data_IF_927860937238
#
_entry.id   IF_927860937238
#
_cell.length_a   1.000
_cell.length_b   1.000
_cell.length_c   1.000
_cell.angle_alpha   90.00
_cell.angle_beta   90.00
_cell.angle_gamma   90.00
#
_symmetry.space_group_name_H-M   'P 1'
#
loop_
_entity.id
_entity.type
_entity.pdbx_description
1 polymer ?
#
# COMPACT_ATOMS: atom_id res chain seq x y z
N UNK A 1 -32.32 -11.76 -19.23
CA UNK A 1 -31.99 -12.09 -18.10
C UNK A 1 -31.98 -13.45 -18.06
N UNK A 2 -29.91 -13.78 -18.10
CA UNK A 2 -29.82 -15.11 -18.07
C UNK A 2 -28.25 -14.85 -16.64
N UNK A 3 -29.40 -14.95 -15.42
CA UNK A 3 -27.68 -15.28 -14.50
C UNK A 3 -27.30 -16.62 -14.64
N UNK A 4 -25.90 -16.37 -15.10
CA UNK A 4 -25.48 -17.58 -15.43
C UNK A 4 -24.08 -17.61 -15.89
N UNK A 5 -23.29 -17.82 -14.89
CA UNK A 5 -21.52 -17.93 -14.65
C UNK A 5 -20.80 -17.02 -14.20
N UNK A 6 -20.94 -16.11 -13.30
CA UNK A 6 -19.36 -15.51 -12.43
C UNK A 6 -19.50 -16.54 -12.01
N UNK A 7 -19.50 -17.54 -12.37
CA UNK A 7 -18.41 -18.95 -11.75
C UNK A 7 -17.24 -19.70 -12.63
N UNK A 8 -16.36 -19.17 -12.78
CA UNK A 8 -15.19 -20.39 -13.17
C UNK A 8 -14.24 -19.61 -13.66
N UNK A 9 -14.06 -17.89 -13.84
CA UNK A 9 -12.20 -17.39 -13.53
C UNK A 9 -12.29 -16.16 -13.02
N UNK A 10 -11.63 -16.75 -11.53
CA UNK A 10 -10.12 -15.86 -11.22
C UNK A 10 -10.19 -16.90 -10.31
N UNK A 11 -9.11 -17.47 -9.47
CA UNK A 11 -7.84 -18.19 -8.54
C UNK A 11 -7.75 -16.66 -8.02
N UNK A 12 -8.20 -15.39 -8.24
CA UNK A 12 -7.64 -14.47 -7.60
C UNK A 12 -8.58 -13.79 -6.50
N UNK A 13 -7.74 -13.71 -5.01
CA UNK A 13 -8.56 -13.06 -4.12
C UNK A 13 -8.76 -12.04 -4.09
N UNK A 14 -9.99 -11.46 -4.93
CA UNK A 14 -10.71 -10.37 -5.21
C UNK A 14 -11.85 -9.78 -4.25
N UNK A 15 -11.87 -8.73 -4.03
CA UNK A 15 -13.23 -8.11 -3.16
C UNK A 15 -13.35 -7.10 -3.54
N UNK A 16 -15.18 -6.76 -3.03
CA UNK A 16 -15.49 -5.39 -3.32
C UNK A 16 -14.91 -4.31 -2.00
N UNK A 17 -15.09 -3.28 -2.64
CA UNK A 17 -14.88 -2.41 -1.36
C UNK A 17 -15.73 -1.41 -1.29
N UNK A 18 -16.40 -0.56 -2.25
CA UNK A 18 -17.76 0.15 -2.57
C UNK A 18 -18.19 -0.10 -4.32
N UNK A 19 -19.11 0.45 -4.15
CA UNK A 19 -19.75 0.72 -5.67
C UNK A 19 -19.18 1.37 -6.62
N UNK A 20 -18.55 0.13 -7.41
CA UNK A 20 -17.52 1.12 -8.88
C UNK A 20 -15.87 0.87 -8.07
N UNK A 21 -15.57 -0.11 -7.26
CA UNK A 21 -14.17 -0.56 -6.17
C UNK A 21 -14.08 -1.55 -6.49
N UNK A 22 -12.84 -2.17 -6.39
CA UNK A 22 -12.95 -3.36 -6.21
C UNK A 22 -11.39 -3.38 -5.48
N UNK A 23 -10.87 -4.37 -4.73
CA UNK A 23 -9.52 -4.56 -4.53
C UNK A 23 -9.08 -6.00 -5.00
N UNK A 24 -8.14 -6.36 -5.19
CA UNK A 24 -7.68 -7.74 -5.65
C UNK A 24 -6.12 -7.75 -4.47
N UNK A 25 -5.92 -8.59 -3.42
CA UNK A 25 -5.00 -8.99 -2.44
C UNK A 25 -4.31 -9.55 -3.56
N UNK A 26 -2.77 -9.20 -3.72
CA UNK A 26 -1.94 -9.93 -4.15
C UNK A 26 -0.68 -10.13 -2.37
N UNK A 27 -0.51 -11.17 -2.19
CA UNK A 27 -0.39 -12.20 -0.82
C UNK A 27 -0.75 -11.09 -0.22
N UNK A 28 0.07 -10.29 0.18
CA UNK A 28 -0.47 -9.59 1.27
C UNK A 28 -0.48 -8.03 1.08
N UNK A 29 -0.17 -7.61 0.31
CA UNK A 29 -0.89 -6.23 -0.26
C UNK A 29 -1.87 -6.01 -1.08
N UNK A 30 -2.82 -5.32 -1.30
CA UNK A 30 -3.76 -4.84 -2.34
C UNK A 30 -3.41 -3.73 -3.19
N UNK A 31 -3.75 -3.98 -4.46
CA UNK A 31 -4.22 -2.82 -5.32
C UNK A 31 -5.86 -2.56 -5.35
N UNK A 32 -6.02 -1.49 -6.27
CA UNK A 32 -7.50 -1.12 -6.36
C UNK A 32 -8.09 -1.22 -7.62
N UNK A 33 -9.35 -0.88 -7.96
CA UNK A 33 -9.45 -0.72 -9.11
C UNK A 33 -11.04 0.17 -8.52
N UNK A 34 -10.42 1.71 -9.76
CA UNK A 34 -11.62 2.25 -9.20
C UNK A 34 -12.58 2.80 -11.13
N UNK A 35 -13.95 2.62 -10.69
CA UNK A 35 -14.19 2.76 -11.98
C UNK A 35 -15.13 4.49 -11.99
N UNK A 36 -14.48 4.82 -13.08
CA UNK A 36 -14.96 6.19 -13.36
C UNK A 36 -16.52 5.91 -14.25
N UNK A 37 -17.48 5.66 -13.52
CA UNK A 37 -18.53 5.39 -15.01
C UNK A 37 -19.08 6.75 -15.87
N UNK A 38 -18.47 7.92 -15.44
CA UNK A 38 -19.13 9.41 -16.68
C UNK A 38 -18.42 9.00 -17.38
N UNK A 39 -17.04 8.95 -17.44
CA UNK A 39 -16.33 8.78 -18.74
C UNK A 39 -16.07 7.47 -19.01
N UNK A 40 -16.57 6.41 -18.47
CA UNK A 40 -16.10 5.18 -18.80
C UNK A 40 -14.88 4.51 -19.00
N UNK A 41 -14.06 4.99 -17.86
CA UNK A 41 -12.66 5.19 -17.77
C UNK A 41 -12.23 3.99 -16.24
N UNK A 42 -11.51 3.43 -16.46
CA UNK A 42 -11.25 3.14 -15.04
C UNK A 42 -9.34 3.34 -14.30
N UNK A 43 -9.38 3.33 -12.89
CA UNK A 43 -7.58 3.20 -12.64
C UNK A 43 -7.43 2.40 -11.85
N UNK A 44 -6.11 2.28 -11.88
CA UNK A 44 -5.50 1.27 -11.15
C UNK A 44 -5.03 2.27 -9.84
N UNK A 45 -5.03 1.62 -8.92
CA UNK A 45 -4.49 1.77 -7.62
C UNK A 45 -3.23 1.84 -7.14
N UNK A 46 -2.40 1.38 -7.24
CA UNK A 46 -0.87 0.53 -7.02
C UNK A 46 -0.79 -0.58 -8.00
N UNK A 47 0.33 -1.09 -8.07
CA UNK A 47 1.07 -2.33 -8.83
C UNK A 47 1.29 -3.75 -8.16
N UNK A 48 1.39 -3.90 -7.03
CA UNK A 48 1.66 -4.78 -5.59
C UNK A 48 2.62 -5.40 -6.06
N UNK A 49 3.27 -6.64 -6.17
CA UNK A 49 4.51 -7.23 -6.05
C UNK A 49 4.63 -7.02 -7.61
N UNK A 50 6.37 -7.58 -7.42
CA UNK A 50 6.74 -8.54 -8.79
C UNK A 50 5.69 -9.55 -9.28
N UNK A 51 5.68 -9.79 -10.41
CA UNK A 51 4.90 -10.56 -10.99
C UNK A 51 3.15 -10.43 -10.98
N UNK A 52 3.26 -9.68 -10.44
CA UNK A 52 1.44 -9.56 -10.19
C UNK A 52 0.60 -8.77 -11.38
N UNK A 53 1.21 -8.41 -12.19
CA UNK A 53 0.69 -7.50 -13.16
C UNK A 53 -0.49 -8.43 -14.18
N UNK A 54 -0.16 -10.00 -14.86
CA UNK A 54 -0.86 -11.30 -15.11
C UNK A 54 -2.19 -11.02 -14.34
N UNK A 55 -2.19 -11.12 -13.07
CA UNK A 55 -3.44 -11.36 -11.91
C UNK A 55 -4.47 -10.03 -12.37
N UNK A 56 -3.62 -8.77 -12.24
CA UNK A 56 -3.98 -7.27 -12.23
C UNK A 56 -4.87 -7.43 -13.48
N UNK A 57 -4.28 -7.59 -14.74
CA UNK A 57 -4.87 -7.62 -16.37
C UNK A 57 -5.90 -8.72 -16.26
N UNK A 58 -5.66 -9.69 -15.89
CA UNK A 58 -7.39 -10.81 -15.30
C UNK A 58 -7.95 -10.53 -14.82
N UNK A 59 -7.98 -9.96 -13.76
CA UNK A 59 -9.18 -9.08 -12.79
C UNK A 59 -9.83 -7.93 -14.08
N UNK A 60 -8.76 -6.93 -14.86
CA UNK A 60 -9.39 -5.33 -15.81
C UNK A 60 -9.91 -6.22 -16.48
N UNK A 61 -9.69 -7.51 -17.26
CA UNK A 61 -10.63 -8.37 -18.20
C UNK A 61 -11.65 -8.61 -17.77
N UNK A 62 -12.47 -8.96 -16.35
CA UNK A 62 -13.32 -9.91 -15.75
C UNK A 62 -13.95 -8.81 -15.41
N UNK A 63 -13.51 -7.52 -15.15
CA UNK A 63 -14.19 -6.13 -14.44
C UNK A 63 -14.85 -5.09 -15.75
N UNK A 64 -14.05 -5.28 -16.75
CA UNK A 64 -14.00 -4.14 -17.90
C UNK A 64 -14.13 -4.31 -19.30
N UNK A 65 -13.95 -5.50 -19.36
CA UNK A 65 -14.43 -6.12 -20.96
C UNK A 65 -15.30 -5.31 -21.46
N UNK A 66 -15.51 -4.60 -23.00
CA UNK A 66 -14.22 -4.87 -23.91
C UNK A 66 -12.96 -4.09 -23.68
N UNK A 67 -13.07 -2.57 -22.86
CA UNK A 67 -12.22 -1.93 -22.20
C UNK A 67 -11.37 -1.96 -21.36
N UNK A 68 -10.31 -3.24 -21.35
CA UNK A 68 -10.20 -3.39 -20.25
C UNK A 68 -8.71 -3.07 -19.85
N UNK A 69 -8.42 -1.85 -20.81
CA UNK A 69 -7.51 -1.23 -20.45
C UNK A 69 -7.20 -0.02 -19.88
N UNK A 70 -6.82 0.83 -18.19
CA UNK A 70 -7.19 2.04 -17.23
C UNK A 70 -6.72 3.17 -18.17
N UNK A 71 -7.33 4.15 -17.52
CA UNK A 71 -6.68 5.60 -18.29
C UNK A 71 -5.73 6.06 -17.40
N UNK A 72 -4.89 5.51 -16.50
CA UNK A 72 -3.60 5.90 -15.85
C UNK A 72 -3.73 4.49 -14.09
N UNK A 73 -2.56 4.80 -14.24
CA UNK A 73 -2.17 4.34 -12.55
C UNK A 73 -1.75 5.11 -11.66
N UNK A 74 -2.05 5.20 -10.61
CA UNK A 74 -1.72 5.89 -9.24
C UNK A 74 -1.78 5.31 -8.14
N UNK A 75 -0.21 5.57 -8.03
CA UNK A 75 0.48 5.55 -6.68
C UNK A 75 0.15 5.79 -5.51
N UNK A 76 -0.14 5.06 -4.39
CA UNK A 76 -0.07 5.61 -3.27
C UNK A 76 1.41 6.15 -2.02
N UNK A 77 2.46 5.42 -3.23
CA UNK A 77 3.81 5.52 -2.51
C UNK A 77 4.31 4.35 -3.41
N UNK A 78 5.70 4.69 -3.19
CA UNK A 78 6.68 3.85 -4.10
C UNK A 78 7.82 2.48 -3.12
N UNK A 79 7.26 2.31 -2.39
CA UNK A 79 7.67 1.19 -1.54
C UNK A 79 7.43 -0.24 -2.26
N UNK A 80 8.23 -1.38 -2.63
CA UNK A 80 8.56 -2.01 -3.57
C UNK A 80 7.31 -3.36 -4.02
N UNK A 81 6.04 -3.05 -2.65
CA UNK A 81 5.12 -4.11 -2.82
C UNK A 81 3.69 -2.94 -3.02
N UNK A 82 3.87 -2.22 -3.58
CA UNK A 82 3.09 -1.18 -4.32
C UNK A 82 3.59 -0.68 -5.94
N UNK A 83 4.58 -0.79 -5.92
CA UNK A 83 4.97 -0.82 -7.33
C UNK A 83 5.85 -1.44 -7.97
N UNK A 84 5.86 -3.37 -7.45
CA UNK A 84 6.27 -4.51 -7.90
C UNK A 84 6.00 -4.78 -9.22
N UNK A 85 5.18 -4.15 -9.74
CA UNK A 85 4.23 -4.70 -11.11
C UNK A 85 4.41 -3.19 -12.23
N UNK A 86 4.49 -2.25 -11.59
CA UNK A 86 3.98 -0.77 -12.19
C UNK A 86 4.73 -0.64 -13.56
N UNK A 87 6.03 -1.01 -13.98
CA UNK A 87 6.74 -1.26 -14.97
C UNK A 87 6.53 -1.70 -16.11
N UNK A 88 6.13 -2.83 -16.05
CA UNK A 88 5.30 -3.71 -16.82
C UNK A 88 4.27 -3.43 -17.29
N UNK A 89 3.32 -2.79 -16.20
CA UNK A 89 1.86 -2.38 -16.41
C UNK A 89 1.62 -1.32 -17.39
N UNK A 90 2.42 -0.60 -17.11
CA UNK A 90 2.89 0.86 -17.60
C UNK A 90 2.76 1.06 -18.95
N UNK A 91 3.80 -0.03 -19.19
CA UNK A 91 4.61 0.36 -20.67
C UNK A 91 3.78 -1.17 -21.36
N UNK A 92 2.89 -1.78 -21.13
CA UNK A 92 2.36 -2.77 -21.63
C UNK A 92 0.94 -1.95 -22.06
N UNK A 93 0.42 -0.83 -21.19
CA UNK A 93 -0.98 -0.01 -21.42
C UNK A 93 -0.84 0.98 -21.99
N UNK A 94 0.57 1.36 -21.94
CA UNK A 94 0.73 2.72 -22.53
C UNK A 94 0.23 3.88 -21.84
N UNK A 95 0.72 4.06 -20.61
CA UNK A 95 -0.75 5.05 -19.61
C UNK A 95 0.07 5.44 -18.67
N UNK A 96 -0.24 6.54 -18.22
CA UNK A 96 0.66 7.64 -17.15
C UNK A 96 0.92 7.42 -16.14
N UNK A 97 1.59 7.27 -15.12
CA UNK A 97 1.60 6.78 -13.62
C UNK A 97 1.73 7.94 -12.98
N UNK A 98 0.27 8.40 -12.12
CA UNK A 98 0.81 9.80 -11.46
C UNK A 98 1.35 9.01 -9.95
N UNK A 99 1.75 10.11 -9.10
CA UNK A 99 2.43 10.02 -8.02
C UNK A 99 2.22 11.30 -7.66
N UNK A 100 2.49 11.64 -6.21
CA UNK A 100 3.26 13.01 -5.51
C UNK A 100 4.19 12.97 -5.44
N UNK A 101 4.68 14.37 -5.79
CA UNK A 101 5.82 15.27 -5.76
C UNK A 101 7.20 14.61 -4.92
N UNK A 102 6.94 14.50 -3.91
CA UNK A 102 7.51 13.47 -3.02
C UNK A 102 7.88 12.18 -3.24
N UNK A 103 7.65 11.25 -4.19
CA UNK A 103 7.92 10.29 -4.19
C UNK A 103 8.76 10.25 -5.47
N UNK A 104 8.87 11.21 -6.21
CA UNK A 104 9.41 11.47 -7.55
C UNK A 104 11.04 11.07 -7.34
N UNK A 105 11.72 10.96 -6.11
CA UNK A 105 13.31 10.63 -6.45
C UNK A 105 13.38 9.15 -6.18
N UNK A 106 12.50 8.51 -5.71
CA UNK A 106 12.76 7.11 -5.70
C UNK A 106 11.62 6.43 -6.67
N UNK A 107 10.85 6.83 -7.53
CA UNK A 107 10.02 6.41 -8.74
C UNK A 107 10.84 6.67 -10.06
N UNK A 108 12.34 7.60 -9.81
CA UNK A 108 12.88 8.01 -10.91
C UNK A 108 14.23 7.72 -11.07
N UNK A 109 14.56 6.61 -10.02
CA UNK A 109 16.41 5.91 -9.70
C UNK A 109 17.17 7.17 -9.09
N UNK A 110 16.99 8.70 -8.66
CA UNK A 110 17.55 9.04 -7.92
C UNK A 110 18.11 9.43 -6.65
N UNK A 111 17.21 8.56 -5.58
CA UNK A 111 17.60 8.55 -3.96
C UNK A 111 16.44 7.04 -3.74
N UNK A 112 17.14 6.55 -2.93
CA UNK A 112 16.85 5.36 -2.43
C UNK A 112 15.34 6.06 -1.17
N UNK A 113 14.45 4.62 -0.68
CA UNK A 113 14.05 5.59 0.73
C UNK A 113 14.58 5.74 1.96
N UNK A 114 14.17 6.18 2.92
CA UNK A 114 15.25 5.90 4.14
C UNK A 114 15.00 4.44 5.04
N UNK A 115 15.85 3.79 5.15
CA UNK A 115 16.02 2.19 4.83
C UNK A 115 15.50 2.01 6.57
N UNK A 116 14.83 0.63 5.77
CA UNK A 116 13.94 0.19 6.98
C UNK A 116 14.20 -0.12 8.00
N UNK A 117 13.62 -0.11 9.33
CA UNK A 117 13.95 -0.08 10.54
C UNK A 117 13.63 -1.26 11.56
N UNK A 118 14.40 -3.08 11.69
CA UNK A 118 14.29 -4.00 12.05
C UNK A 118 14.06 -3.68 13.65
N UNK A 119 14.16 -2.85 14.48
CA UNK A 119 13.93 -3.28 15.72
C UNK A 119 13.12 -2.07 16.07
N UNK A 120 11.57 -1.81 14.94
CA UNK A 120 10.30 -1.42 15.04
C UNK A 120 9.40 -2.10 15.00
N UNK A 121 9.25 -2.44 17.14
CA UNK A 121 7.77 -3.51 17.43
C UNK A 121 8.25 -4.58 17.38
N UNK A 122 9.39 -5.07 16.89
CA UNK A 122 9.79 -6.57 17.26
C UNK A 122 9.03 -7.57 16.43
N UNK A 123 8.30 -7.45 14.89
CA UNK A 123 7.36 -8.49 14.08
C UNK A 123 8.24 -9.23 13.20
N UNK A 124 7.73 -10.29 13.42
CA UNK A 124 8.67 -10.96 11.82
C UNK A 124 8.95 -10.37 11.00
N UNK A 125 8.03 -9.06 9.90
CA UNK A 125 8.02 -7.99 8.93
C UNK A 125 9.21 -7.46 9.51
N UNK A 126 9.59 -7.02 10.43
CA UNK A 126 10.41 -6.06 11.00
C UNK A 126 12.00 -6.60 10.87
N UNK A 127 11.67 -7.79 11.60
CA UNK A 127 13.17 -8.89 11.44
C UNK A 127 13.69 -9.07 10.10
N UNK A 128 12.69 -9.29 9.61
CA UNK A 128 13.06 -9.44 7.32
C UNK A 128 13.32 -8.33 6.61
N UNK A 129 12.73 -6.97 7.36
CA UNK A 129 12.55 -5.89 6.76
C UNK A 129 13.79 -5.66 6.18
N UNK A 130 15.31 -5.81 6.35
CA UNK A 130 16.96 -5.56 5.79
C UNK A 130 16.74 -6.05 4.03
N UNK A 131 16.21 -7.40 4.28
CA UNK A 131 16.32 -8.15 2.79
C UNK A 131 15.28 -7.68 1.97
N UNK A 132 14.47 -6.51 2.16
CA UNK A 132 13.70 -5.86 1.25
C UNK A 132 13.88 -5.37 0.36
N UNK A 133 13.61 -5.25 -0.97
CA UNK A 133 14.33 -4.36 -2.18
C UNK A 133 14.05 -2.95 -1.47
N UNK A 134 15.38 -2.51 -1.33
CA UNK A 134 15.51 -0.73 -1.17
C UNK A 134 15.84 0.37 -2.17
N UNK A 135 16.13 -0.31 -3.24
CA UNK A 135 16.59 0.54 -4.57
C UNK A 135 15.60 1.32 -4.65
N UNK A 136 15.54 2.45 -5.64
CA UNK A 136 14.51 2.91 -6.51
C UNK A 136 14.46 2.30 -7.61
N UNK A 137 13.20 2.52 -7.95
CA UNK A 137 12.87 1.85 -9.49
C UNK A 137 13.23 3.33 -10.85
N UNK A 138 13.03 2.86 -11.99
CA UNK A 138 13.23 3.86 -12.67
C UNK A 138 11.90 3.97 -13.55
N UNK A 139 11.02 5.02 -13.66
CA UNK A 139 9.73 4.94 -14.37
C UNK A 139 9.81 6.07 -15.06
N UNK A 140 10.65 6.73 -14.69
CA UNK A 140 10.60 8.33 -15.48
C UNK A 140 9.69 8.48 -16.85
N UNK A 141 10.02 7.51 -17.72
CA UNK A 141 9.43 7.73 -18.78
C UNK A 141 7.78 8.13 -18.85
N UNK A 142 7.02 6.94 -18.12
CA UNK A 142 5.54 7.32 -17.55
C UNK A 142 5.04 8.03 -16.37
N UNK A 143 6.07 8.78 -15.93
CA UNK A 143 5.43 9.03 -14.52
C UNK A 143 5.18 10.66 -14.85
N UNK A 144 4.12 11.29 -14.26
CA UNK A 144 3.16 12.47 -14.15
C UNK A 144 3.03 12.77 -12.62
N UNK A 145 3.34 13.87 -12.18
CA UNK A 145 2.87 14.36 -10.83
C UNK A 145 1.38 14.89 -11.04
N UNK A 146 1.18 14.28 -9.64
CA UNK A 146 -0.15 14.77 -8.78
C UNK A 146 -0.35 16.32 -9.29
N UNK A 147 -1.18 16.92 -9.22
CA UNK A 147 -1.93 18.52 -9.22
C UNK A 147 -1.74 18.74 -7.78
N UNK A 148 -1.04 19.90 -7.38
CA UNK A 148 -1.19 20.10 -5.78
C UNK A 148 -2.63 20.53 -5.23
N UNK A 149 -3.39 21.04 -6.22
CA UNK A 149 -4.73 21.10 -5.57
C UNK A 149 -5.67 20.11 -4.86
N UNK A 150 -4.89 18.74 -4.86
CA UNK A 150 -5.42 17.53 -4.32
C UNK A 150 -5.86 16.71 -5.55
N UNK A 151 -6.33 17.52 -6.54
CA UNK A 151 -7.56 16.88 -7.77
C UNK A 151 -6.84 15.52 -8.03
N UNK A 152 -7.66 14.45 -8.65
CA UNK A 152 -6.83 13.27 -9.24
C UNK A 152 -7.45 13.14 -10.84
N UNK A 153 -6.43 12.97 -11.16
CA UNK A 153 -6.76 13.04 -13.08
C UNK A 153 -7.75 11.55 -13.36
N UNK A 154 -8.42 11.96 -13.77
CA UNK A 154 -9.68 10.45 -14.61
C UNK A 154 -10.65 10.61 -13.57
N UNK A 155 -10.43 11.10 -12.32
CA UNK A 155 -11.64 10.81 -11.13
C UNK A 155 -12.15 11.91 -10.16
N UNK A 156 -13.33 12.55 -10.59
CA UNK A 156 -14.05 14.59 -10.74
C UNK A 156 -14.18 14.61 -9.43
N UNK A 157 -14.72 13.21 -8.95
CA UNK A 157 -15.04 12.72 -7.23
C UNK A 157 -14.48 12.31 -6.20
N UNK A 158 -13.56 12.25 -6.75
CA UNK A 158 -12.15 11.82 -5.95
C UNK A 158 -11.31 13.02 -5.23
N UNK A 159 -10.47 13.27 -4.50
CA UNK A 159 -9.48 13.83 -3.51
C UNK A 159 -8.69 12.98 -3.39
N UNK A 160 -7.46 13.49 -3.42
CA UNK A 160 -5.86 12.58 -2.32
C UNK A 160 -5.73 14.00 -1.85
N UNK A 161 -5.14 12.77 -0.08
CA UNK A 161 -4.55 13.69 0.69
C UNK A 161 -3.28 12.99 0.39
N UNK A 162 -2.73 14.03 1.12
CA UNK A 162 -0.86 14.12 1.24
C UNK A 162 -0.71 13.71 2.78
N UNK A 163 -0.41 12.25 2.88
CA UNK A 163 -0.47 11.41 4.24
C UNK A 163 0.97 11.38 4.41
N UNK A 164 1.99 12.12 4.78
CA UNK A 164 3.40 11.30 5.06
C UNK A 164 3.92 11.36 5.73
N UNK A 165 4.56 9.82 6.68
CA UNK A 165 5.21 9.43 7.27
C UNK A 165 5.71 8.21 7.32
N UNK A 166 4.78 7.75 6.75
CA UNK A 166 4.96 6.14 6.06
C UNK A 166 6.28 6.10 4.99
N UNK A 167 5.77 7.01 3.89
CA UNK A 167 7.10 7.79 3.19
C UNK A 167 6.51 9.37 2.82
N UNK A 168 7.37 9.93 2.47
CA UNK A 168 7.87 11.17 2.19
C UNK A 168 6.52 12.04 1.16
N UNK A 169 6.01 10.87 0.56
CA UNK A 169 5.06 11.36 -0.62
C UNK A 169 4.00 10.49 -0.62
N UNK A 170 3.42 9.69 0.71
CA UNK A 170 2.66 8.70 0.42
C UNK A 170 1.11 9.75 0.68
N UNK A 171 0.20 9.58 -0.42
CA UNK A 171 -1.20 9.69 -0.51
C UNK A 171 -2.02 8.53 0.43
N UNK A 172 -3.47 9.34 0.57
CA UNK A 172 -4.25 8.55 0.57
C UNK A 172 -5.47 9.11 -0.40
N UNK A 173 -6.58 8.29 -0.91
CA UNK A 173 -7.39 8.59 -1.90
C UNK A 173 -8.87 8.94 -1.20
N UNK A 174 -9.63 10.09 -1.22
CA UNK A 174 -11.14 9.87 -0.82
C UNK A 174 -12.47 10.40 -1.78
N UNK A 175 -13.34 9.40 -1.32
CA UNK A 175 -14.51 9.82 -2.33
C UNK A 175 -15.70 10.35 -1.90
N UNK A 176 -15.90 11.56 -1.85
CA UNK A 176 -16.70 12.37 -0.89
C UNK A 176 -18.08 12.02 -0.89
N UNK A 177 -18.80 11.70 -2.21
CA UNK A 177 -20.24 11.09 -2.25
C UNK A 177 -20.63 10.34 -1.00
N UNK A 178 -19.43 9.04 -0.92
CA UNK A 178 -20.02 7.77 0.26
C UNK A 178 -19.11 7.72 1.10
N UNK A 179 -17.99 8.40 1.23
CA UNK A 179 -17.07 8.67 2.14
C UNK A 179 -15.97 7.52 2.27
N UNK A 180 -15.34 7.05 1.00
CA UNK A 180 -14.31 5.83 0.74
C UNK A 180 -13.57 6.41 0.90
N UNK A 181 -12.32 6.11 1.99
CA UNK A 181 -10.87 6.16 1.98
C UNK A 181 -10.34 4.78 1.10
N UNK A 182 -9.28 5.21 0.88
CA UNK A 182 -8.43 4.00 0.15
C UNK A 182 -6.95 4.97 1.05
N UNK A 183 -6.43 4.13 2.07
CA UNK A 183 -5.69 5.05 2.88
C UNK A 183 -4.18 4.69 2.57
N UNK A 184 -3.72 3.87 1.57
CA UNK A 184 -2.85 3.22 1.42
C UNK A 184 -1.81 2.72 2.62
N UNK A 185 -0.88 3.02 2.91
CA UNK A 185 -0.35 2.34 4.48
C UNK A 185 -0.20 3.29 5.42
N UNK A 186 -0.63 4.74 5.22
CA UNK A 186 -1.28 6.03 6.35
C UNK A 186 -1.77 5.01 7.64
N UNK A 187 -2.97 3.94 7.21
CA UNK A 187 -3.08 3.24 8.16
C UNK A 187 -3.49 1.57 7.43
N UNK A 188 -3.48 0.51 8.76
CA UNK A 188 -3.71 -0.52 8.16
C UNK A 188 -4.69 -1.33 8.84
N UNK A 189 -5.35 -2.68 8.07
CA UNK A 189 -6.72 -2.96 9.02
C UNK A 189 -6.13 -4.54 9.48
N UNK A 190 -4.99 -4.58 9.67
CA UNK A 190 -4.32 -5.75 10.16
C UNK A 190 -2.91 -5.61 10.75
N UNK A 191 -2.50 -6.47 11.45
CA UNK A 191 -1.50 -6.48 12.50
C UNK A 191 -0.15 -7.52 11.84
N UNK A 192 0.45 -6.23 11.03
CA UNK A 192 1.57 -6.92 10.02
C UNK A 192 2.54 -7.48 10.86
N UNK A 193 2.86 -7.33 12.13
CA UNK A 193 4.03 -7.65 13.02
C UNK A 193 3.84 -8.99 13.51
N UNK A 194 2.83 -9.73 13.36
CA UNK A 194 2.20 -10.90 13.79
C UNK A 194 2.04 -11.81 12.96
N UNK A 195 3.01 -13.18 12.53
CA UNK A 195 2.67 -14.25 11.32
C UNK A 195 1.22 -14.17 11.33
N UNK A 196 0.81 -14.86 12.61
CA UNK A 196 -0.48 -15.54 12.94
C UNK A 196 -1.66 -14.74 13.06
N UNK A 197 -1.26 -13.11 13.23
CA UNK A 197 -2.47 -11.85 12.40
C UNK A 197 -2.67 -12.03 11.00
N UNK A 198 -1.63 -12.10 10.58
CA UNK A 198 -1.82 -12.07 8.85
C UNK A 198 -2.97 -12.72 8.36
N UNK A 199 -1.79 -14.20 8.40
CA UNK A 199 -2.98 -15.53 8.36
C UNK A 199 -4.00 -15.39 9.27
N UNK A 200 -4.44 -15.35 9.95
CA UNK A 200 -5.97 -15.29 11.00
C UNK A 200 -6.92 -13.72 10.65
N UNK A 201 -6.40 -12.82 9.90
CA UNK A 201 -7.22 -11.43 9.21
C UNK A 201 -7.73 -11.24 10.66
N UNK A 202 -7.44 -11.08 11.85
CA UNK A 202 -8.27 -10.32 12.43
C UNK A 202 -8.72 -8.55 12.49
N UNK A 203 -9.43 -8.40 12.23
CA UNK A 203 -9.95 -7.12 11.78
C UNK A 203 -9.19 -5.95 12.94
N UNK A 204 -8.69 -5.31 12.57
CA UNK A 204 -7.92 -4.25 13.41
C UNK A 204 -7.70 -2.96 13.01
N UNK A 205 -7.67 -2.04 13.46
CA UNK A 205 -7.05 -1.23 12.48
C UNK A 205 -5.72 -0.09 13.44
N UNK A 206 -4.61 -0.39 12.87
CA UNK A 206 -3.68 0.02 13.11
C UNK A 206 -2.56 1.17 12.75
N UNK A 207 -1.86 1.96 13.42
CA UNK A 207 -0.98 2.91 12.71
C UNK A 207 -0.05 1.92 11.39
N UNK A 208 0.72 2.70 10.74
CA UNK A 208 1.44 2.39 9.75
C UNK A 208 2.33 1.12 9.71
N UNK A 209 3.08 0.50 8.96
CA UNK A 209 3.68 -0.25 8.88
C UNK A 209 5.26 0.15 9.45
N UNK A 210 5.37 0.04 10.68
CA UNK A 210 6.63 0.35 11.71
C UNK A 210 7.58 -0.02 10.79
N UNK A 211 8.30 -0.72 10.30
CA UNK A 211 10.11 -0.79 9.92
C UNK A 211 9.85 -0.01 8.75
N UNK A 212 8.76 0.53 7.55
CA UNK A 212 9.34 1.63 7.14
C UNK A 212 8.94 3.10 7.45
N UNK A 213 8.16 3.41 8.07
CA UNK A 213 7.75 4.53 8.39
C UNK A 213 8.68 5.39 9.50
N UNK A 214 9.30 6.01 8.88
CA UNK A 214 10.30 7.24 8.87
C UNK A 214 10.41 8.10 9.16
N UNK A 215 8.74 8.82 9.50
CA UNK A 215 8.41 10.09 10.33
C UNK A 215 7.02 9.83 11.10
N UNK A 216 7.48 9.51 12.61
CA UNK A 216 6.07 9.05 13.14
C UNK A 216 5.25 10.46 13.71
N UNK A 217 6.00 11.40 13.52
CA UNK A 217 5.02 12.60 13.74
C UNK A 217 4.21 13.17 12.70
N UNK A 218 5.05 13.30 11.29
CA UNK A 218 3.63 12.86 10.11
C UNK A 218 2.57 12.25 9.93
N UNK A 219 3.12 11.26 10.52
CA UNK A 219 2.39 9.73 10.28
C UNK A 219 1.07 10.04 11.11
N UNK A 220 1.03 10.82 12.50
CA UNK A 220 0.32 11.47 13.20
C UNK A 220 -0.62 12.23 12.51
N UNK A 221 -0.22 13.31 12.08
CA UNK A 221 -0.96 14.36 11.32
C UNK A 221 -1.65 14.00 10.43
N UNK A 222 -0.90 12.79 9.56
CA UNK A 222 -2.02 12.03 8.15
C UNK A 222 -3.16 11.81 8.88
N UNK A 223 -3.04 10.42 9.86
CA UNK A 223 -4.10 9.71 10.65
C UNK A 223 -4.88 10.26 11.09
N UNK A 224 -4.59 11.63 11.62
CA UNK A 224 -5.49 12.79 12.31
C UNK A 224 -6.26 13.50 11.67
N UNK A 225 -5.44 14.01 10.10
CA UNK A 225 -6.68 14.18 9.04
C UNK A 225 -7.25 13.32 8.60
N UNK A 226 -6.70 12.16 8.53
CA UNK A 226 -8.12 10.73 7.61
C UNK A 226 -9.26 10.76 8.71
N UNK A 227 -8.99 10.83 9.99
CA UNK A 227 -9.95 10.35 10.67
C UNK A 227 -10.94 11.50 10.80
N UNK A 228 -10.75 12.73 10.49
CA UNK A 228 -11.35 13.90 10.65
C UNK A 228 -11.94 14.53 8.93
N UNK A 229 -12.12 12.99 8.07
CA UNK A 229 -13.22 12.97 7.05
C UNK A 229 -13.87 12.41 7.41
N UNK A 230 -14.21 11.46 8.59
CA UNK A 230 -15.60 10.61 9.00
C UNK A 230 -15.86 9.40 8.02
N UNK A 231 -14.67 8.69 7.78
CA UNK A 231 -15.09 7.98 6.25
C UNK A 231 -16.14 6.52 7.04
N UNK A 232 -16.87 6.22 5.71
CA UNK A 232 -17.84 5.25 5.99
C UNK A 232 -17.17 4.08 5.61
N UNK A 233 -16.29 3.88 5.08
CA UNK A 233 -15.65 2.68 4.39
C UNK A 233 -14.16 3.17 4.62
N UNK A 234 -13.46 2.31 5.48
CA UNK A 234 -11.84 2.19 4.54
C UNK A 234 -11.01 1.15 4.47
N UNK A 235 -10.97 1.33 3.28
CA UNK A 235 -9.27 0.22 2.71
C UNK A 235 -7.85 0.53 2.60
N UNK A 236 -7.07 -0.04 2.67
CA UNK A 236 -5.97 -0.15 3.05
C UNK A 236 -4.66 -1.10 2.11
N UNK A 237 -3.34 -0.57 2.01
CA UNK A 237 -2.46 -1.45 1.35
C UNK A 237 -2.30 -2.51 1.98
N UNK A 238 -2.70 -2.82 3.38
CA UNK A 238 -2.68 -4.02 3.58
C UNK A 238 -4.29 -4.38 4.46
N UNK A 239 -4.82 -5.63 4.89
CA UNK A 239 -5.96 -5.96 5.07
C UNK A 239 -7.13 -5.69 4.31
N UNK A 240 -8.49 -6.07 5.37
CA UNK A 240 -9.58 -6.27 4.61
C UNK A 240 -10.17 -5.28 4.63
N UNK A 241 -11.11 -4.35 3.56
CA UNK A 241 -12.00 -2.88 3.82
C UNK A 241 -12.78 -3.36 5.16
N UNK A 242 -12.95 -2.01 6.16
CA UNK A 242 -13.26 -2.09 7.16
C UNK A 242 -14.52 -0.64 6.95
N UNK A 243 -16.08 -1.30 7.68
CA UNK A 243 -16.62 -0.31 7.50
C UNK A 243 -17.72 -0.06 8.72
N UNK A 244 -18.72 1.29 8.71
CA UNK A 244 -19.83 1.34 9.75
C UNK A 244 -18.50 1.96 11.18
N UNK A 245 -19.41 2.39 12.02
CA UNK A 245 -19.53 2.80 13.20
C UNK A 245 -18.05 2.10 13.72
N UNK A 246 -17.93 1.17 14.20
CA UNK A 246 -17.16 0.79 14.54
C UNK A 246 -15.49 0.55 14.27
N UNK A 247 -15.16 0.70 13.28
CA UNK A 247 -14.18 1.30 12.23
C UNK A 247 -14.32 2.63 12.73
N UNK A 248 -14.99 3.61 12.61
CA UNK A 248 -14.70 4.79 12.89
C UNK A 248 -14.06 4.88 14.27
N UNK A 249 -15.08 4.65 15.47
CA UNK A 249 -14.10 4.73 16.81
C UNK A 249 -12.86 3.72 16.60
N UNK A 250 -12.66 3.29 15.88
CA UNK A 250 -11.15 2.60 15.80
C UNK A 250 -10.27 3.63 15.12
N UNK A 251 -10.54 4.17 14.28
CA UNK A 251 -9.77 5.14 13.39
C UNK A 251 -9.48 6.70 14.65
N UNK A 252 -10.57 7.02 14.70
CA UNK A 252 -10.54 8.40 15.98
C UNK A 252 -9.82 7.91 17.65
N UNK A 253 -9.84 6.85 18.02
CA UNK A 253 -9.19 6.23 18.72
C UNK A 253 -7.54 5.69 18.35
N UNK A 254 -7.17 5.35 17.48
CA UNK A 254 -5.77 5.42 16.81
C UNK A 254 -5.28 6.86 16.45
N UNK A 255 -6.27 8.12 15.85
CA UNK A 255 -5.92 8.86 15.60
C UNK A 255 -5.49 9.88 17.46
N UNK A 256 -6.24 9.68 18.51
CA UNK A 256 -6.35 10.04 19.65
C UNK A 256 -4.98 10.02 20.25
N UNK A 257 -4.71 8.62 20.20
CA UNK A 257 -3.64 7.79 20.87
C UNK A 257 -2.89 7.23 20.11
N UNK A 258 -2.41 7.96 18.93
CA UNK A 258 -1.43 7.65 18.18
C UNK A 258 0.09 7.55 18.82
N UNK A 259 0.63 8.16 19.55
CA UNK A 259 1.85 7.91 19.86
C UNK A 259 2.04 6.17 20.87
N UNK A 260 0.98 6.45 21.17
CA UNK A 260 0.69 5.16 22.75
C UNK A 260 0.27 3.72 21.55
N UNK A 261 -0.25 3.72 20.74
CA UNK A 261 -0.61 2.76 20.34
C UNK A 261 0.05 2.41 18.61
N UNK A 262 0.46 3.46 17.99
CA UNK A 262 1.11 3.17 16.63
C UNK A 262 3.05 3.13 16.70
N UNK A 263 3.44 4.44 17.45
CA UNK A 263 4.87 4.66 17.55
C UNK A 263 5.56 3.53 18.31
N UNK A 264 6.93 2.62 18.17
CA UNK A 264 7.10 2.00 18.64
C UNK A 264 8.20 2.68 19.98
N UNK A 265 8.44 1.58 20.88
CA UNK A 265 8.99 2.30 22.29
C UNK A 265 10.76 2.55 21.26
N UNK A 266 10.94 1.52 20.79
CA UNK A 266 12.65 1.62 20.23
C UNK A 266 12.17 1.38 18.47
N UNK A 267 13.33 1.97 18.53
CA UNK A 267 14.17 1.85 16.32
C UNK A 267 14.76 3.06 16.17
N UNK A 268 15.19 2.95 14.78
CA UNK A 268 16.08 4.00 14.14
C UNK A 268 14.93 5.52 14.33
N UNK A 269 13.88 5.18 14.03
CA UNK A 269 12.90 6.43 13.32
C UNK A 269 12.03 7.08 14.74
N UNK A 270 12.01 6.10 16.02
CA UNK A 270 10.96 6.53 17.51
C UNK A 270 11.39 7.61 17.79
N UNK A 271 12.37 8.21 17.86
CA UNK A 271 13.06 9.53 18.67
C UNK A 271 13.28 10.78 17.61
N UNK A 272 13.44 10.36 16.33
CA UNK A 272 14.22 11.16 15.49
C UNK A 272 13.72 10.69 13.98
N UNK A 273 13.23 11.60 13.31
CA UNK A 273 12.51 11.73 11.59
C UNK A 273 13.83 11.41 11.12
N UNK A 274 13.22 10.84 9.61
CA UNK A 274 14.45 11.31 8.78
C UNK A 274 14.06 12.38 7.84
N UNK A 275 14.63 13.09 7.30
CA UNK A 275 14.43 14.32 6.59
C UNK A 275 14.79 13.74 5.13
N UNK A 276 13.79 14.42 4.23
CA UNK A 276 13.95 14.21 2.39
C UNK A 276 13.19 15.68 2.19
N UNK A 277 13.51 15.78 1.03
CA UNK A 277 13.11 17.06 0.24
C UNK A 277 12.63 16.37 -1.26
N UNK A 278 12.82 17.28 -2.10
CA UNK A 278 12.03 17.05 -3.71
C UNK A 278 13.45 15.81 -4.86
N UNK A 279 14.40 16.16 -3.92
CA UNK A 279 15.91 15.18 -4.39
C UNK A 279 16.03 13.99 -3.54
N UNK A 280 15.78 13.69 -2.73
CA UNK A 280 15.16 12.42 -1.91
C UNK A 280 15.96 13.11 -0.41
N UNK A 281 16.44 11.51 -0.05
CA UNK A 281 16.80 11.53 1.68
C UNK A 281 17.55 12.31 1.82
N UNK A 282 17.87 13.28 2.76
CA UNK A 282 18.83 14.28 2.94
C UNK A 282 19.38 13.67 4.36
N UNK A 283 18.94 13.27 5.17
CA UNK A 283 19.16 12.89 6.65
C UNK A 283 18.75 11.40 7.08
N UNK A 284 19.27 10.79 7.57
CA UNK A 284 19.06 9.00 8.42
C UNK A 284 19.31 9.24 9.86
N UNK A 285 18.28 9.34 11.12
CA UNK A 285 19.05 8.83 12.37
C UNK A 285 19.96 8.09 12.33
N UNK A 286 20.87 7.71 13.39
CA UNK A 286 21.45 6.85 13.39
C UNK A 286 20.69 5.32 14.16
N UNK A 287 21.33 4.16 13.67
CA UNK A 287 20.91 3.42 14.36
C UNK A 287 20.97 2.76 15.41
N UNK A 288 20.09 2.82 16.39
CA UNK A 288 20.61 2.62 18.08
C UNK A 288 20.72 1.24 18.61
N UNK A 289 20.59 0.40 17.79
CA UNK A 289 20.97 -0.90 17.39
C UNK A 289 21.44 -1.32 17.04
N UNK A 290 22.44 -2.50 17.48
CA UNK A 290 23.04 -3.27 16.61
C UNK A 290 22.61 -4.63 16.25
N UNK A 291 22.13 -4.92 14.85
CA UNK A 291 22.23 -6.31 14.68
C UNK A 291 22.66 -7.43 14.90
N UNK A 292 22.11 -8.12 16.29
CA UNK A 292 23.12 -9.40 17.34
C UNK A 292 22.91 -10.37 15.95
N UNK A 293 24.03 -11.63 16.01
CA UNK A 293 23.93 -12.91 15.38
C UNK A 293 22.65 -13.44 15.47
N UNK A 294 22.29 -13.79 16.69
CA UNK A 294 20.99 -14.00 17.02
C UNK A 294 19.56 -13.79 16.00
N UNK A 295 19.69 -12.33 16.18
CA UNK A 295 18.86 -11.31 15.27
C UNK A 295 18.91 -11.81 13.74
N UNK A 296 20.38 -11.91 13.23
CA UNK A 296 20.29 -12.52 11.74
C UNK A 296 20.12 -13.52 11.50
N UNK A 297 20.43 -14.57 12.22
CA UNK A 297 20.12 -16.41 12.08
C UNK A 297 18.59 -16.45 12.24
N UNK A 298 18.07 -15.48 12.92
CA UNK A 298 16.19 -15.28 12.78
C UNK A 298 16.06 -14.68 11.88
N UNK A 299 16.58 -13.82 11.43
CA UNK A 299 16.13 -13.07 9.95
C UNK A 299 16.28 -13.80 8.37
N UNK A 300 17.61 -14.86 8.75
CA UNK A 300 17.49 -15.75 7.65
C UNK A 300 16.23 -16.92 7.66
N UNK A 301 16.13 -17.48 9.06
CA UNK A 301 15.36 -18.51 9.24
C UNK A 301 13.58 -17.92 8.32
N UNK A 302 12.98 -16.85 9.10
CA UNK A 302 11.95 -15.96 9.12
C UNK A 302 12.01 -15.67 7.36
N UNK A 303 13.07 -15.07 6.54
CA UNK A 303 13.27 -15.50 4.84
C UNK A 303 13.14 -16.65 4.47
N UNK A 304 13.39 -17.43 4.99
CA UNK A 304 13.00 -18.50 4.37
C UNK A 304 11.71 -19.19 4.41
N UNK A 305 11.27 -18.83 5.48
CA UNK A 305 9.95 -19.36 6.00
C UNK A 305 8.67 -18.63 4.96
N UNK A 306 9.29 -17.01 4.88
CA UNK A 306 8.20 -16.50 3.90
C UNK A 306 8.38 -16.85 2.64
N UNK A 307 9.75 -16.95 1.98
CA UNK A 307 9.69 -17.48 0.62
C UNK A 307 9.14 -18.61 0.56
N UNK A 308 9.37 -19.84 0.97
CA UNK A 308 8.75 -20.82 1.08
C UNK A 308 7.22 -20.60 1.48
N UNK A 309 6.20 -20.16 1.99
CA UNK A 309 4.92 -19.68 2.33
C UNK A 309 4.58 -18.90 0.82
N UNK A 310 5.04 -17.80 -0.20
CA UNK A 310 4.70 -17.32 -1.19
C UNK A 310 5.70 -18.42 -1.79
N UNK A 311 6.34 -19.01 -2.25
CA UNK A 311 6.28 -20.24 -3.52
C UNK A 311 4.83 -20.93 -2.94
N UNK A 312 4.38 -21.65 -1.91
CA UNK A 312 3.38 -22.21 -1.82
C UNK A 312 1.73 -21.76 -1.87
N UNK A 313 1.85 -20.35 -1.97
CA UNK A 313 0.69 -19.53 -2.13
C UNK A 313 0.75 -19.42 -3.85
N UNK A 314 1.69 -19.16 -4.46
CA UNK A 314 2.19 -19.32 -6.02
C UNK A 314 1.53 -20.61 -6.27
N UNK A 315 2.23 -21.54 -6.20
CA UNK A 315 1.98 -23.23 -6.41
C UNK A 315 -0.04 -23.35 -6.71
N UNK A 316 -0.32 -22.70 -5.50
CA UNK A 316 -1.82 -23.39 -4.90
C UNK A 316 -2.38 -22.46 -5.91
N UNK A 317 -2.24 -21.32 -6.06
CA UNK A 317 -2.70 -20.53 -7.06
C UNK A 317 -2.40 -21.21 -8.94
N UNK A 318 -1.45 -22.02 -9.00
CA UNK A 318 -1.15 -22.76 -10.02
C UNK A 318 -1.97 -23.88 -10.67
N UNK A 319 -2.17 -24.94 -9.00
CA UNK A 319 -2.86 -26.39 -9.14
C UNK A 319 -4.13 -26.46 -9.55
N UNK A 320 -4.94 -24.99 -9.02
CA UNK A 320 -5.93 -24.74 -9.35
C UNK A 320 -6.43 -23.94 -10.78
N UNK A 321 -5.84 -23.63 -11.69
CA UNK A 321 -5.52 -22.52 -13.10
C UNK A 321 -5.27 -24.01 -13.73
N UNK A 322 -4.93 -25.30 -13.94
CA UNK A 322 -4.81 -26.38 -14.16
C UNK A 322 -6.33 -27.56 -14.82
#
# INVERSE_FOLDING_TARGET
>A
MKSGTIRSVVNANWFTVAPGIWGLRDAFVNVYFIHNAVEKKWILVDAGLKRTASKIKQLADSLFWPESTPAAIILTHGHFDHVGSVLELAREWDVPVFAHLMELPYLSGLSAYPPPDPWAGGGLMSVVSPAFPKGPINISDHIQLLPDDGSLPFLPDWKYIHTPGHSPGHISLFRKRDKVLLAGDAVVTTRQESVWSVMMQTRVLTGPPRYFTCDWKAAARSVKALAALEPETVATGHGQPMKGEQMRKMLHKLAENFRELAVPSHGRYSREAAITDAGGVTYVPRQVSRITPGVAVAAGVAVLALTAWLVYQGRKSNVLAS
#
